data_IF_793592488085
#
_entry.id   IF_793592488085
#
_cell.length_a   1.000
_cell.length_b   1.000
_cell.length_c   1.000
_cell.angle_alpha   90.00
_cell.angle_beta   90.00
_cell.angle_gamma   90.00
#
_symmetry.space_group_name_H-M   'P 1'
#
loop_
_entity.id
_entity.type
_entity.pdbx_description
1 polymer ?
#
# COMPACT_ATOMS: atom_id res chain seq x y z
N UNK A 1 33.62 51.47 -7.99
CA UNK A 1 32.07 50.89 -8.04
C UNK A 1 31.39 51.35 -7.01
N UNK A 2 30.21 51.97 -7.35
CA UNK A 2 29.38 52.59 -6.28
C UNK A 2 28.69 51.07 -5.53
N UNK A 3 28.67 52.01 -4.24
CA UNK A 3 28.11 50.71 -3.14
C UNK A 3 26.85 50.19 -3.48
N UNK A 4 25.88 50.79 -4.41
CA UNK A 4 24.74 50.35 -5.15
C UNK A 4 24.76 49.13 -6.17
N UNK A 5 26.17 49.29 -6.85
CA UNK A 5 26.16 48.04 -7.53
C UNK A 5 26.42 46.80 -6.97
N UNK A 6 27.36 46.86 -5.59
CA UNK A 6 27.62 45.95 -4.63
C UNK A 6 26.21 45.33 -4.65
N UNK A 7 25.34 46.05 -4.04
CA UNK A 7 24.69 45.57 -3.55
C UNK A 7 23.14 44.98 -4.27
N UNK A 8 23.05 45.53 -5.82
CA UNK A 8 22.65 44.83 -6.21
C UNK A 8 22.84 43.24 -7.11
N UNK A 9 24.70 43.13 -7.36
CA UNK A 9 24.91 42.27 -7.79
C UNK A 9 24.76 41.00 -6.21
N UNK A 10 25.05 41.50 -5.69
CA UNK A 10 24.63 39.79 -4.06
C UNK A 10 23.42 39.69 -4.24
N UNK A 11 21.71 40.36 -4.45
CA UNK A 11 20.86 40.08 -4.77
C UNK A 11 20.53 38.93 -5.73
N UNK A 12 21.32 39.43 -7.13
CA UNK A 12 21.43 38.72 -8.32
C UNK A 12 21.88 37.51 -7.51
N UNK A 13 22.77 37.55 -7.16
CA UNK A 13 23.89 36.45 -6.76
C UNK A 13 23.05 35.42 -5.55
N UNK A 14 21.93 36.30 -4.69
CA UNK A 14 21.13 35.16 -4.06
C UNK A 14 19.82 34.40 -4.39
N UNK A 15 19.57 35.32 -5.30
CA UNK A 15 18.30 34.82 -6.16
C UNK A 15 18.87 33.28 -7.63
N UNK A 16 20.23 33.14 -7.94
CA UNK A 16 20.62 32.26 -8.81
C UNK A 16 21.00 31.27 -7.85
N UNK A 17 21.44 31.24 -6.91
CA UNK A 17 21.96 30.30 -6.07
C UNK A 17 20.30 29.55 -5.34
N UNK A 18 19.37 30.37 -5.19
CA UNK A 18 18.10 29.84 -4.53
C UNK A 18 17.79 28.98 -6.13
N UNK A 19 17.62 29.26 -7.12
CA UNK A 19 17.30 29.21 -8.26
C UNK A 19 18.22 27.60 -8.57
N UNK A 20 19.41 27.63 -8.50
CA UNK A 20 20.37 26.14 -8.28
C UNK A 20 19.57 25.32 -7.75
N UNK A 21 19.04 25.88 -6.18
CA UNK A 21 18.74 24.40 -5.37
C UNK A 21 17.65 24.11 -5.40
N UNK A 22 16.68 25.26 -5.93
CA UNK A 22 15.19 24.21 -6.22
C UNK A 22 14.99 23.49 -7.24
N UNK A 23 16.42 23.47 -8.25
CA UNK A 23 16.43 23.16 -9.64
C UNK A 23 17.27 21.96 -9.39
N UNK A 24 17.92 21.55 -8.69
CA UNK A 24 18.66 20.52 -8.24
C UNK A 24 18.01 19.61 -7.04
N UNK A 25 16.91 20.31 -6.13
CA UNK A 25 15.95 19.64 -5.33
C UNK A 25 14.68 18.87 -6.41
N UNK A 26 14.34 19.77 -7.47
CA UNK A 26 13.48 18.53 -8.39
C UNK A 26 13.64 17.36 -8.82
N UNK A 27 14.72 17.39 -9.04
CA UNK A 27 15.27 15.57 -8.57
C UNK A 27 15.04 14.89 -7.72
N UNK A 28 13.64 14.70 -7.08
CA UNK A 28 13.44 14.03 -6.10
C UNK A 28 14.07 12.48 -6.47
N UNK A 29 14.78 12.28 -5.60
CA UNK A 29 15.85 10.48 -5.46
C UNK A 29 15.36 9.45 -6.37
N UNK A 30 15.84 8.83 -7.29
CA UNK A 30 15.08 7.77 -7.58
C UNK A 30 14.35 6.73 -6.69
N UNK A 31 15.26 6.57 -5.36
CA UNK A 31 14.75 6.24 -4.04
C UNK A 31 13.30 6.42 -3.78
N UNK A 32 13.05 8.08 -3.57
CA UNK A 32 11.89 8.33 -2.95
C UNK A 32 10.95 8.04 -4.16
N UNK A 33 10.89 8.27 -5.45
CA UNK A 33 10.09 8.05 -5.96
C UNK A 33 9.51 6.08 -6.00
N UNK A 34 10.42 5.73 -5.96
CA UNK A 34 10.46 4.27 -5.79
C UNK A 34 9.55 3.84 -4.57
N UNK A 35 10.36 4.25 -3.29
CA UNK A 35 9.40 4.17 -2.10
C UNK A 35 8.00 5.25 -2.22
N UNK A 36 7.86 5.86 -2.90
CA UNK A 36 6.49 6.51 -3.05
C UNK A 36 5.79 5.32 -3.62
N UNK A 37 6.33 5.17 -5.08
CA UNK A 37 5.38 3.37 -5.69
C UNK A 37 5.25 2.30 -4.91
N UNK A 38 5.92 2.39 -3.79
CA UNK A 38 5.94 1.14 -3.03
C UNK A 38 4.86 0.91 -1.87
N UNK A 39 4.73 2.36 -1.54
CA UNK A 39 3.54 2.61 -0.33
C UNK A 39 2.63 2.83 -1.12
N UNK A 40 2.29 3.19 -2.58
CA UNK A 40 1.05 3.20 -2.98
C UNK A 40 0.22 1.83 -3.51
N UNK A 41 1.53 1.22 -4.23
CA UNK A 41 0.94 -0.53 -4.50
C UNK A 41 0.46 -1.11 -3.44
N UNK A 42 1.37 -1.08 -1.93
CA UNK A 42 0.90 -1.72 -0.71
C UNK A 42 -0.29 -1.20 0.16
N UNK A 43 -0.68 0.36 -0.13
CA UNK A 43 -2.46 0.71 -0.04
C UNK A 43 -3.27 0.10 -0.51
N UNK A 44 -3.00 0.05 -1.80
CA UNK A 44 -4.02 -0.24 -2.98
C UNK A 44 -4.39 -1.95 -2.93
N UNK A 45 -3.44 -2.74 -2.61
CA UNK A 45 -3.44 -3.99 -2.13
C UNK A 45 -4.62 -4.18 -1.03
N UNK A 46 -3.70 -3.27 0.07
CA UNK A 46 -4.65 -3.23 1.54
C UNK A 46 -6.33 -3.04 0.93
N UNK A 47 -6.22 -1.93 0.50
CA UNK A 47 -7.81 -1.85 -0.27
C UNK A 47 -8.78 -2.43 -0.94
N UNK A 48 -7.66 -3.47 -1.75
CA UNK A 48 -8.34 -4.78 -2.65
C UNK A 48 -8.90 -5.84 -1.85
N UNK A 49 -8.02 -6.15 -0.35
CA UNK A 49 -8.25 -6.60 0.26
C UNK A 49 -9.44 -6.61 1.19
N UNK A 50 -9.61 -5.68 1.76
CA UNK A 50 -10.69 -4.78 2.37
C UNK A 50 -11.91 -4.78 1.98
N UNK A 51 -11.82 -5.02 0.68
CA UNK A 51 -13.30 -4.91 0.21
C UNK A 51 -13.44 -6.29 -0.28
N UNK A 52 -12.23 -7.07 -1.01
CA UNK A 52 -12.55 -8.44 -1.73
C UNK A 52 -12.41 -9.31 -0.10
N UNK A 53 -11.83 -9.18 0.94
CA UNK A 53 -12.09 -10.55 1.62
C UNK A 53 -13.49 -10.73 2.54
N UNK A 54 -13.86 -9.51 2.90
CA UNK A 54 -15.08 -9.56 3.64
C UNK A 54 -16.33 -9.81 2.76
N UNK A 55 -16.20 -9.53 1.57
CA UNK A 55 -17.21 -9.89 0.23
C UNK A 55 -17.23 -11.39 0.33
N UNK A 56 -16.22 -12.16 0.33
CA UNK A 56 -16.21 -14.00 0.27
C UNK A 56 -16.29 -14.55 1.09
N UNK A 57 -16.09 -14.23 2.37
CA UNK A 57 -16.26 -14.54 3.83
C UNK A 57 -17.61 -14.33 3.87
N UNK A 58 -18.24 -13.50 3.50
CA UNK A 58 -19.85 -13.04 3.86
C UNK A 58 -20.53 -14.51 2.53
N UNK A 59 -20.08 -14.29 1.82
CA UNK A 59 -20.88 -15.39 0.42
C UNK A 59 -20.66 -16.54 0.87
N UNK A 60 -20.01 -17.09 1.36
CA UNK A 60 -19.34 -18.58 2.33
C UNK A 60 -19.94 -18.98 3.55
N UNK A 61 -20.30 -18.12 4.52
CA UNK A 61 -20.52 -18.23 6.15
C UNK A 61 -21.66 -17.03 6.34
N UNK A 62 -22.13 -16.08 5.15
CA UNK A 62 -23.49 -15.74 5.36
C UNK A 62 -23.11 -14.45 6.57
N UNK A 63 -21.99 -13.99 6.93
CA UNK A 63 -21.61 -12.95 8.31
C UNK A 63 -20.72 -12.07 8.13
N UNK A 64 -21.06 -10.87 8.12
CA UNK A 64 -20.25 -9.73 7.63
C UNK A 64 -19.19 -9.45 8.58
N UNK A 65 -18.08 -9.55 7.71
CA UNK A 65 -16.97 -9.23 9.02
C UNK A 65 -16.73 -7.85 8.50
N UNK A 66 -15.99 -6.77 9.51
CA UNK A 66 -15.35 -5.29 8.63
C UNK A 66 -14.32 -5.03 8.92
N UNK A 67 -13.50 -5.50 10.12
CA UNK A 67 -12.08 -5.90 10.62
C UNK A 67 -11.78 -6.82 10.99
N UNK A 68 -10.16 -7.00 10.26
CA UNK A 68 -9.15 -8.18 10.51
C UNK A 68 -9.42 -7.67 11.87
N UNK A 69 -8.96 -9.39 13.04
CA UNK A 69 -8.17 -9.47 13.97
C UNK A 69 -6.82 -9.27 13.83
N UNK A 70 -6.30 -10.11 12.93
CA UNK A 70 -4.83 -9.70 12.53
C UNK A 70 -4.65 -9.46 11.02
N UNK A 71 -3.55 -8.65 10.41
CA UNK A 71 -2.81 -8.93 9.24
C UNK A 71 -1.34 -8.67 9.40
N UNK A 72 -1.18 -9.58 8.69
CA UNK A 72 -0.08 -10.05 7.94
C UNK A 72 0.31 -9.69 6.21
N UNK A 73 1.75 -9.06 6.17
CA UNK A 73 1.94 -8.66 4.76
C UNK A 73 3.77 -8.44 5.04
N UNK A 74 4.08 -8.86 3.73
CA UNK A 74 5.47 -8.68 3.18
C UNK A 74 5.86 -6.96 2.85
N UNK A 75 4.88 -6.51 2.77
CA UNK A 75 4.20 -5.20 2.21
C UNK A 75 4.68 -4.99 0.57
N UNK A 76 4.79 -5.96 0.42
CA UNK A 76 5.22 -5.62 -1.37
C UNK A 76 4.44 -6.61 -2.36
N UNK A 77 4.29 -7.72 -1.85
CA UNK A 77 3.38 -8.96 -2.62
C UNK A 77 2.50 -10.04 -2.12
N UNK A 78 1.94 -9.55 -1.17
CA UNK A 78 1.17 -9.88 -0.39
C UNK A 78 0.50 -9.44 1.10
N UNK A 79 -0.41 -9.70 1.36
CA UNK A 79 -1.84 -9.31 2.26
C UNK A 79 -2.51 -10.76 2.66
N UNK A 80 -2.55 -10.43 4.33
CA UNK A 80 -3.51 -11.71 4.83
C UNK A 80 -4.15 -11.36 5.84
N UNK A 81 -5.40 -11.04 5.66
CA UNK A 81 -6.33 -10.63 6.76
C UNK A 81 -6.89 -11.93 7.84
N UNK A 82 -6.80 -12.04 8.73
CA UNK A 82 -7.52 -12.85 9.69
C UNK A 82 -8.68 -11.88 10.56
N UNK A 83 -9.78 -13.01 10.29
CA UNK A 83 -10.92 -12.79 10.99
C UNK A 83 -11.37 -13.55 12.11
N UNK A 84 -11.63 -13.11 13.19
CA UNK A 84 -12.74 -14.11 13.90
C UNK A 84 -14.19 -13.62 14.15
N UNK A 85 -14.77 -14.59 13.59
CA UNK A 85 -16.13 -14.67 13.42
C UNK A 85 -16.47 -13.96 14.83
N UNK A 86 -17.77 -12.86 14.77
CA UNK A 86 -18.33 -12.55 15.98
C UNK A 86 -19.81 -13.34 16.40
N UNK A 87 -20.36 -14.17 15.28
CA UNK A 87 -21.32 -15.11 15.58
C UNK A 87 -20.48 -17.16 15.48
N UNK A 88 -21.98 -17.81 15.24
CA UNK A 88 -21.66 -19.30 15.25
C UNK A 88 -21.30 -19.75 13.97
N UNK A 89 -21.48 -18.54 12.96
CA UNK A 89 -21.19 -18.90 11.55
C UNK A 89 -19.83 -19.35 11.16
N UNK A 90 -18.85 -18.49 11.23
CA UNK A 90 -17.55 -19.57 11.78
C UNK A 90 -16.94 -19.02 12.90
N UNK A 91 -15.63 -19.63 13.42
CA UNK A 91 -14.64 -18.90 14.37
C UNK A 91 -13.76 -18.14 13.68
N UNK A 92 -12.94 -18.73 12.78
CA UNK A 92 -11.52 -18.23 11.93
C UNK A 92 -11.74 -18.37 10.83
N UNK A 93 -11.09 -17.48 9.98
CA UNK A 93 -11.30 -16.75 8.72
C UNK A 93 -9.77 -16.55 8.45
N UNK A 94 -8.88 -16.82 7.13
CA UNK A 94 -7.58 -15.97 7.10
C UNK A 94 -7.96 -15.91 5.39
N UNK A 95 -7.87 -14.84 4.67
CA UNK A 95 -7.86 -14.15 3.39
C UNK A 95 -6.79 -13.61 2.79
N UNK A 96 -5.68 -14.60 2.34
CA UNK A 96 -4.91 -14.15 1.07
C UNK A 96 -4.95 -13.27 0.15
N UNK A 97 -4.21 -12.28 -0.28
CA UNK A 97 -4.53 -11.63 -1.20
C UNK A 97 -2.84 -11.52 -1.89
N UNK A 98 -2.63 -11.76 -3.26
CA UNK A 98 -1.26 -11.68 -3.61
C UNK A 98 -1.25 -10.99 -4.90
N UNK A 99 -0.45 -9.76 -5.03
CA UNK A 99 -0.86 -8.84 -6.17
C UNK A 99 -0.30 -9.29 -7.59
N UNK A 100 0.46 -10.42 -7.62
CA UNK A 100 0.85 -11.10 -8.82
C UNK A 100 -0.50 -11.58 -9.66
N UNK A 101 -1.52 -11.85 -8.68
CA UNK A 101 -2.97 -12.88 -9.08
C UNK A 101 -3.98 -11.57 -9.15
N UNK A 102 -3.60 -10.17 -8.86
CA UNK A 102 -4.95 -9.39 -9.06
C UNK A 102 -6.54 -9.52 -7.73
N UNK A 103 -5.66 -11.07 -7.21
CA UNK A 103 -6.90 -10.48 -6.21
C UNK A 103 -6.91 -11.94 -5.22
N UNK A 104 -7.87 -12.49 -4.72
CA UNK A 104 -7.33 -13.23 -3.50
C UNK A 104 -7.24 -14.39 -3.59
N UNK A 105 -5.88 -15.02 -3.46
CA UNK A 105 -5.23 -15.95 -3.46
C UNK A 105 -5.32 -17.29 -2.85
N UNK A 106 -5.97 -16.80 -1.28
CA UNK A 106 -5.78 -18.23 -0.20
C UNK A 106 -7.47 -17.44 0.16
N UNK A 107 -8.44 -18.41 0.56
CA UNK A 107 -9.42 -18.34 1.48
C UNK A 107 -9.46 -19.14 2.16
N UNK A 108 -9.14 -19.07 3.47
CA UNK A 108 -9.35 -20.02 4.52
C UNK A 108 -10.32 -20.13 5.83
N UNK A 109 -11.69 -21.01 5.95
CA UNK A 109 -12.44 -21.10 6.76
C UNK A 109 -12.65 -22.26 8.15
N UNK A 110 -12.47 -21.71 9.35
CA UNK A 110 -12.22 -22.90 9.87
C UNK A 110 -11.59 -24.02 9.65
N UNK A 111 -10.53 -23.36 8.91
CA UNK A 111 -9.35 -24.51 9.23
C UNK A 111 -9.68 -25.47 7.30
N UNK A 112 -10.67 -25.12 6.55
CA UNK A 112 -11.12 -25.84 5.83
C UNK A 112 -10.81 -24.73 4.08
N UNK A 113 -9.68 -25.03 3.54
CA UNK A 113 -9.34 -24.19 2.08
C UNK A 113 -10.55 -24.09 1.63
N UNK A 114 -10.91 -22.82 0.73
CA UNK A 114 -12.09 -22.49 0.30
C UNK A 114 -11.87 -22.22 -1.00
N UNK A 115 -10.80 -21.39 -1.28
CA UNK A 115 -9.86 -20.82 -2.35
C UNK A 115 -8.69 -21.16 -2.09
N UNK A 116 -7.76 -21.79 -3.27
CA UNK A 116 -6.65 -22.11 -3.15
C UNK A 116 -6.03 -21.48 -4.89
N UNK A 117 -5.53 -20.43 -5.01
CA UNK A 117 -5.28 -20.04 -6.75
C UNK A 117 -3.70 -19.87 -6.32
N UNK A 118 -3.24 -21.02 -7.24
CA UNK A 118 -1.43 -20.99 -7.75
C UNK A 118 -1.21 -20.09 -8.35
N UNK A 119 -0.03 -19.14 -8.75
CA UNK A 119 -0.14 -18.63 -10.18
C UNK A 119 0.56 -19.66 -11.23
N UNK A 120 -0.23 -19.50 -12.04
CA UNK A 120 0.23 -20.11 -13.07
C UNK A 120 1.26 -19.72 -13.66
N UNK A 121 2.29 -20.41 -14.06
CA UNK A 121 4.19 -20.20 -14.56
C UNK A 121 3.51 -20.51 -16.08
#
# INVERSE_FOLDING_TARGET
>A
MTETTKIVIAVIGVFVVGFIVVGVSKQESIEEKESAAMIRTYVAMQEMASKKCPAAIMKETGEQVFFPSETKSDKESYVTYNYQGETDAFKNASCTLRLELGGISDLVIDDKVIIKKEKKN
#
